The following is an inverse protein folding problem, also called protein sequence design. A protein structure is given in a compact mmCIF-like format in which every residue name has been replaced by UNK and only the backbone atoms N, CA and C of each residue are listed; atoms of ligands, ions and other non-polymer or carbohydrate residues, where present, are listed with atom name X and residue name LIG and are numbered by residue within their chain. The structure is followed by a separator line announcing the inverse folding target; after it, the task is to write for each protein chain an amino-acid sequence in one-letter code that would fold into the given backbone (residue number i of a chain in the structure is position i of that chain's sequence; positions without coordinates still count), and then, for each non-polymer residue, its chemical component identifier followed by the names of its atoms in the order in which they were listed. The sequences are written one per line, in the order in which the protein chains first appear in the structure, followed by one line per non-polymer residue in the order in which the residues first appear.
data_IF_763772636475
#
_entry.id   IF_763772636475
#
_cell.length_a   1.000
_cell.length_b   1.000
_cell.length_c   1.000
_cell.angle_alpha   90.00
_cell.angle_beta   90.00
_cell.angle_gamma   90.00
#
_symmetry.space_group_name_H-M   'P 1'
#
loop_
_entity.id
_entity.type
_entity.pdbx_description
1 polymer ?
#
# COMPACT_ATOMS: atom_id res chain seq x y z
N UNK A 1 19.36 -53.75 -6.40
CA UNK A 1 18.10 -54.09 -7.49
C UNK A 1 17.44 -53.01 -6.81
N UNK A 2 17.79 -51.63 -7.51
CA UNK A 2 17.44 -50.54 -6.76
C UNK A 2 16.21 -50.04 -6.97
N UNK A 3 15.34 -49.70 -5.85
CA UNK A 3 14.11 -49.26 -6.38
C UNK A 3 13.55 -47.77 -6.52
N UNK A 4 13.62 -47.08 -7.48
CA UNK A 4 13.15 -46.03 -7.59
C UNK A 4 12.01 -45.41 -7.35
N UNK A 5 11.64 -44.76 -6.63
CA UNK A 5 10.65 -44.21 -6.12
C UNK A 5 10.26 -42.49 -6.81
N UNK A 6 9.13 -42.73 -7.45
CA UNK A 6 8.48 -41.56 -8.16
C UNK A 6 8.07 -40.52 -7.21
N UNK A 7 9.11 -39.02 -7.62
CA UNK A 7 8.66 -38.20 -6.86
C UNK A 7 7.36 -37.41 -7.24
N UNK A 8 6.56 -37.94 -6.41
CA UNK A 8 5.36 -36.85 -6.62
C UNK A 8 5.09 -35.95 -6.62
N UNK A 9 4.99 -35.22 -8.09
CA UNK A 9 5.17 -33.47 -8.18
C UNK A 9 3.53 -33.27 -7.56
N UNK A 10 3.91 -32.03 -6.37
CA UNK A 10 2.21 -32.03 -5.69
C UNK A 10 1.55 -31.05 -6.94
N UNK A 11 0.47 -31.20 -6.59
CA UNK A 11 -0.68 -30.79 -7.36
C UNK A 11 -0.40 -28.76 -7.27
N UNK A 12 -0.06 -28.28 -6.30
CA UNK A 12 -0.08 -26.80 -6.08
C UNK A 12 0.95 -26.66 -7.03
N UNK A 13 2.14 -27.28 -8.07
CA UNK A 13 3.20 -26.76 -9.03
C UNK A 13 2.26 -26.69 -10.57
N UNK A 14 1.40 -27.58 -10.86
CA UNK A 14 0.18 -27.50 -11.89
C UNK A 14 -0.74 -26.13 -11.96
N UNK A 15 -1.16 -25.88 -10.64
CA UNK A 15 -2.01 -24.75 -10.59
C UNK A 15 -1.42 -23.15 -11.17
N UNK A 16 -0.62 -22.95 -10.48
CA UNK A 16 0.76 -22.06 -10.68
C UNK A 16 1.57 -22.20 -12.05
N UNK A 17 1.34 -22.80 -12.76
CA UNK A 17 1.76 -23.35 -13.64
C UNK A 17 0.61 -22.70 -15.31
N UNK A 18 -0.72 -23.14 -14.23
CA UNK A 18 -1.94 -22.80 -15.59
C UNK A 18 -2.55 -21.39 -15.39
N UNK A 19 -2.51 -20.38 -14.34
CA UNK A 19 -3.17 -19.07 -13.76
C UNK A 19 -2.70 -18.67 -14.28
N UNK A 20 -1.47 -18.61 -14.27
CA UNK A 20 -0.14 -17.43 -15.14
C UNK A 20 -0.13 -17.28 -16.60
N UNK A 21 -0.43 -18.37 -17.57
CA UNK A 21 -0.61 -18.32 -18.72
C UNK A 21 -1.85 -17.76 -19.63
N UNK A 22 -2.88 -17.45 -19.00
CA UNK A 22 -4.49 -17.14 -19.44
C UNK A 22 -4.56 -15.54 -19.36
N UNK A 23 -3.29 -14.72 -18.92
CA UNK A 23 -3.60 -13.27 -18.51
C UNK A 23 -1.97 -12.80 -19.73
N UNK A 24 -1.55 -13.11 -20.35
CA UNK A 24 -0.23 -13.54 -21.56
C UNK A 24 -0.36 -12.84 -22.37
N UNK A 25 -1.82 -12.80 -22.91
CA UNK A 25 -2.05 -12.26 -24.39
C UNK A 25 -2.62 -11.00 -24.51
N UNK A 26 -1.65 -9.79 -25.08
CA UNK A 26 -1.89 -8.78 -25.20
C UNK A 26 -0.74 -7.54 -25.22
N UNK A 27 0.22 -7.23 -23.83
CA UNK A 27 0.95 -6.23 -24.31
C UNK A 27 2.46 -6.89 -24.64
N UNK A 28 2.73 -6.78 -26.05
CA UNK A 28 3.80 -6.74 -26.95
C UNK A 28 4.52 -4.77 -26.34
N UNK A 29 4.44 -4.65 -24.77
CA UNK A 29 5.35 -3.59 -24.89
C UNK A 29 6.50 -3.67 -24.86
N UNK A 30 7.34 -2.38 -25.41
CA UNK A 30 8.58 -2.55 -25.56
C UNK A 30 9.73 -2.70 -24.60
N UNK A 31 10.52 -3.73 -25.12
CA UNK A 31 11.45 -4.21 -23.31
C UNK A 31 12.21 -2.90 -23.64
N UNK A 32 12.31 -2.82 -22.54
CA UNK A 32 13.14 -1.60 -22.01
C UNK A 32 14.51 -1.91 -22.41
N UNK A 33 15.09 -0.96 -22.56
CA UNK A 33 16.14 -0.68 -23.01
C UNK A 33 17.39 -1.12 -21.82
N UNK A 34 18.70 -2.17 -22.83
CA UNK A 34 19.35 -3.33 -22.22
C UNK A 34 19.67 -2.77 -20.40
N UNK A 35 19.81 -1.02 -20.61
CA UNK A 35 20.12 -0.89 -18.75
C UNK A 35 19.75 -0.67 -17.98
N UNK A 36 17.75 -0.79 -17.88
CA UNK A 36 16.76 -0.60 -17.36
C UNK A 36 16.18 -2.35 -17.29
N UNK A 37 16.83 -3.24 -17.74
CA UNK A 37 16.35 -4.56 -17.75
C UNK A 37 16.74 -5.55 -16.45
N UNK A 38 15.94 -5.77 -15.34
CA UNK A 38 15.60 -6.54 -14.21
C UNK A 38 17.00 -7.81 -14.20
N UNK A 39 17.84 -7.67 -13.61
CA UNK A 39 19.25 -8.25 -13.45
C UNK A 39 19.34 -9.45 -12.42
N UNK A 40 20.13 -10.28 -12.28
CA UNK A 40 20.60 -10.47 -10.95
C UNK A 40 21.31 -9.51 -9.78
N UNK A 41 21.55 -8.45 -10.05
CA UNK A 41 22.24 -7.64 -10.00
C UNK A 41 21.00 -6.73 -8.87
N UNK A 42 19.74 -6.78 -9.61
CA UNK A 42 18.73 -6.33 -8.87
C UNK A 42 18.25 -7.36 -7.78
N UNK A 43 18.32 -8.45 -8.08
CA UNK A 43 17.85 -9.74 -7.16
C UNK A 43 18.79 -9.90 -6.09
N UNK A 44 20.04 -9.59 -6.43
CA UNK A 44 21.27 -9.48 -5.41
C UNK A 44 20.92 -8.23 -4.04
N UNK A 45 20.36 -6.90 -5.08
CA UNK A 45 20.22 -6.03 -4.21
C UNK A 45 19.01 -6.34 -3.09
N UNK A 46 18.03 -6.70 -3.29
CA UNK A 46 16.78 -6.73 -2.55
C UNK A 46 17.00 -7.89 -1.55
N UNK A 47 18.17 -9.17 -1.94
CA UNK A 47 18.50 -10.19 -0.91
C UNK A 47 19.30 -9.25 0.20
N UNK A 48 20.28 -8.32 -0.23
CA UNK A 48 21.37 -7.38 0.67
C UNK A 48 20.02 -6.88 1.37
N UNK A 49 19.14 -6.08 1.10
CA UNK A 49 18.32 -5.36 2.05
C UNK A 49 17.78 -5.89 2.86
N UNK A 50 16.90 -6.68 2.71
CA UNK A 50 16.20 -8.03 3.79
C UNK A 50 17.09 -8.85 4.78
N UNK A 51 18.24 -9.09 4.69
CA UNK A 51 19.24 -9.25 5.33
C UNK A 51 19.84 -8.24 6.36
N UNK A 52 19.86 -6.67 5.64
CA UNK A 52 20.21 -5.85 6.77
C UNK A 52 19.25 -5.18 7.68
N UNK A 53 18.14 -5.29 6.74
CA UNK A 53 16.82 -5.13 7.44
C UNK A 53 16.73 -5.94 8.89
N UNK A 54 16.81 -7.39 8.80
CA UNK A 54 17.01 -8.44 9.98
C UNK A 54 18.11 -7.84 10.91
N UNK A 55 19.64 -7.23 10.33
CA UNK A 55 20.36 -7.49 11.23
C UNK A 55 20.60 -6.32 11.64
N UNK A 56 19.35 -5.09 11.86
CA UNK A 56 19.46 -4.32 12.28
C UNK A 56 18.34 -4.08 13.56
N UNK A 57 17.16 -5.31 12.99
CA UNK A 57 16.02 -5.32 14.23
C UNK A 57 17.18 -5.30 15.51
N UNK A 58 16.15 -4.21 16.64
CA UNK A 58 15.98 -3.82 17.70
C UNK A 58 17.40 -3.03 17.84
N UNK A 59 18.04 -2.60 16.67
CA UNK A 59 19.41 -1.84 16.67
C UNK A 59 19.17 -0.10 16.16
N UNK A 60 17.82 -0.29 15.62
CA UNK A 60 17.89 1.55 15.30
C UNK A 60 18.05 1.92 16.07
N UNK A 61 18.10 3.79 15.52
CA UNK A 61 17.89 4.71 16.66
C UNK A 61 17.04 4.76 17.68
N UNK A 62 15.95 4.45 18.12
CA UNK A 62 14.72 4.41 18.54
C UNK A 62 14.95 2.86 19.85
N UNK A 63 15.90 2.39 19.98
CA UNK A 63 16.08 1.13 20.32
C UNK A 63 15.16 -0.21 19.85
N UNK A 64 14.66 -0.97 21.16
CA UNK A 64 14.48 -2.27 20.03
C UNK A 64 12.56 -1.96 20.68
N UNK A 65 12.07 -1.92 19.02
CA UNK A 65 10.64 -1.83 18.89
C UNK A 65 9.81 -2.89 18.61
N UNK A 66 9.72 -4.04 19.45
CA UNK A 66 9.54 -5.38 18.93
C UNK A 66 8.77 -5.24 19.80
N UNK A 67 7.06 -5.64 19.58
CA UNK A 67 5.73 -5.64 20.21
C UNK A 67 5.24 -7.18 20.02
N UNK A 68 4.33 -8.10 21.33
CA UNK A 68 3.60 -8.97 20.63
C UNK A 68 2.71 -8.50 20.23
N UNK A 69 2.47 -8.65 18.83
CA UNK A 69 1.64 -8.01 17.66
C UNK A 69 1.11 -6.86 17.97
N UNK A 70 -0.07 -6.99 17.32
CA UNK A 70 -0.77 -4.66 17.37
C UNK A 70 -1.32 -4.73 18.96
N UNK A 71 -1.68 -5.69 19.46
CA UNK A 71 -1.99 -4.84 21.07
C UNK A 71 -1.08 -4.63 22.14
N UNK A 72 0.22 -5.18 21.59
CA UNK A 72 1.29 -5.19 22.42
C UNK A 72 1.79 -3.46 21.90
N UNK A 73 1.44 -3.04 21.19
CA UNK A 73 1.33 -1.11 20.80
C UNK A 73 0.95 -0.65 22.12
N UNK A 74 0.19 -0.99 22.90
CA UNK A 74 -0.49 -0.52 24.00
C UNK A 74 0.80 -0.24 25.21
N UNK A 75 2.24 -1.16 25.09
CA UNK A 75 3.34 -0.25 26.06
C UNK A 75 3.66 0.85 25.72
N UNK A 76 3.53 1.56 24.05
CA UNK A 76 3.86 2.86 24.26
C UNK A 76 2.69 3.95 24.49
N UNK A 77 3.40 4.92 24.98
CA UNK A 77 2.63 5.95 26.09
C UNK A 77 1.26 6.52 25.56
N UNK A 78 1.25 6.19 23.99
CA UNK A 78 0.11 7.14 23.12
C UNK A 78 -1.48 6.03 23.28
N UNK A 79 -0.83 4.82 23.20
CA UNK A 79 -2.07 3.59 23.12
C UNK A 79 -2.69 2.73 24.41
N UNK A 80 -3.55 2.76 24.49
CA UNK A 80 -3.80 1.64 25.44
C UNK A 80 -5.09 0.32 24.80
N UNK A 81 -5.50 -0.59 25.68
CA UNK A 81 -6.50 -1.41 25.21
C UNK A 81 -7.73 -1.08 26.15
N UNK A 82 -9.06 -1.14 25.35
CA UNK A 82 -10.36 -1.15 25.74
C UNK A 82 -10.65 -2.08 26.30
N UNK A 83 -11.97 -2.24 27.25
CA UNK A 83 -12.29 -3.77 27.46
C UNK A 83 -12.14 -4.84 26.93
N UNK A 84 -12.27 -4.94 25.86
CA UNK A 84 -12.75 -5.88 24.79
C UNK A 84 -11.56 -6.25 23.71
N UNK A 85 -10.41 -5.63 24.33
CA UNK A 85 -9.00 -5.66 23.95
C UNK A 85 -8.60 -5.14 22.77
N UNK A 86 -9.15 -4.41 22.28
CA UNK A 86 -9.24 -3.52 20.81
C UNK A 86 -7.98 -2.31 21.31
N UNK A 87 -6.78 -2.00 20.83
CA UNK A 87 -6.29 -1.24 20.16
C UNK A 87 -6.67 0.66 20.20
N UNK A 88 -7.03 1.45 21.02
CA UNK A 88 -7.10 2.91 20.39
C UNK A 88 -6.22 3.62 21.17
N UNK A 89 -6.08 4.74 20.13
CA UNK A 89 -5.02 6.18 20.72
C UNK A 89 -5.61 6.91 21.92
N UNK A 90 -5.05 7.05 23.02
CA UNK A 90 -5.86 7.24 24.15
C UNK A 90 -4.75 9.22 24.89
N UNK A 91 -4.01 9.46 23.60
CA UNK A 91 -3.79 10.32 23.63
C UNK A 91 -4.19 11.56 23.09
N UNK A 92 -4.81 12.97 23.54
CA UNK A 92 -5.34 14.04 23.19
C UNK A 92 -4.39 14.88 22.25
N UNK A 93 -3.04 14.65 22.20
CA UNK A 93 -2.16 15.82 21.93
C UNK A 93 -1.89 15.30 20.58
N UNK A 94 -1.98 13.72 20.21
CA UNK A 94 -1.72 13.30 19.04
C UNK A 94 -3.17 14.15 18.06
N UNK A 95 -3.17 14.82 16.96
CA UNK A 95 -3.09 14.87 16.16
C UNK A 95 -4.35 13.95 15.43
N UNK A 96 -5.15 14.77 14.91
CA UNK A 96 -6.15 13.75 13.94
C UNK A 96 -5.65 13.70 12.71
N UNK A 97 -5.60 12.72 12.27
CA UNK A 97 -4.81 12.06 11.11
C UNK A 97 -5.59 12.16 9.57
N UNK A 98 -5.29 12.26 8.46
CA UNK A 98 -5.62 11.52 6.67
C UNK A 98 -4.66 10.74 6.59
N UNK A 99 -5.60 9.97 6.29
CA UNK A 99 -4.92 8.35 6.03
C UNK A 99 -4.59 8.28 4.32
N UNK A 100 -3.83 8.46 3.57
CA UNK A 100 -3.80 8.68 1.97
C UNK A 100 -3.85 7.24 1.32
N UNK A 101 -3.47 5.94 2.26
CA UNK A 101 -3.83 4.60 1.60
C UNK A 101 -4.29 3.74 2.49
N UNK A 102 -5.81 3.88 1.96
CA UNK A 102 -6.32 2.45 2.24
C UNK A 102 -6.84 1.90 1.40
N UNK A 103 -7.57 0.53 1.70
CA UNK A 103 -8.40 -0.22 0.54
C UNK A 103 -9.79 -0.96 1.36
N UNK A 104 -11.01 -1.44 0.76
CA UNK A 104 -11.53 -2.37 0.92
C UNK A 104 -11.55 -3.24 0.52
N UNK A 105 -12.32 -4.46 1.18
CA UNK A 105 -12.69 -5.77 0.63
C UNK A 105 -13.23 -6.01 -1.34
N UNK A 106 -12.01 -6.68 -1.83
CA UNK A 106 -11.99 -6.91 -3.10
C UNK A 106 -13.07 -7.83 -3.45
N UNK A 107 -14.27 -7.48 -4.48
CA UNK A 107 -14.70 -9.15 -5.61
C UNK A 107 -14.80 -8.50 -6.41
N UNK A 108 -14.22 -9.22 -7.37
CA UNK A 108 -13.71 -9.08 -8.96
C UNK A 108 -14.01 -10.46 -9.33
N UNK A 109 -13.52 -10.19 -10.86
CA UNK A 109 -14.09 -11.84 -11.97
C UNK A 109 -15.73 -12.39 -11.29
N UNK A 110 -16.18 -13.39 -10.89
CA UNK A 110 -17.22 -13.57 -10.54
C UNK A 110 -18.20 -12.98 -9.63
N UNK A 111 -17.36 -12.13 -9.38
CA UNK A 111 -18.40 -10.85 -8.44
C UNK A 111 -18.76 -11.95 -7.11
N UNK A 112 -18.04 -12.87 -6.12
CA UNK A 112 -18.58 -13.02 -4.88
C UNK A 112 -19.26 -12.56 -3.98
N UNK A 113 -20.58 -12.41 -3.44
CA UNK A 113 -21.46 -11.66 -2.56
C UNK A 113 -20.54 -11.01 -1.58
N UNK A 114 -20.01 -9.50 -1.42
CA UNK A 114 -19.63 -8.85 -0.56
C UNK A 114 -20.50 -7.70 -0.02
N UNK A 115 -20.44 -7.93 1.79
CA UNK A 115 -21.43 -6.95 2.30
C UNK A 115 -20.48 -5.57 2.61
N UNK A 116 -20.06 -4.58 2.14
CA UNK A 116 -19.46 -3.79 1.87
C UNK A 116 -19.99 -2.92 3.23
N UNK A 117 -20.76 -2.92 4.17
CA UNK A 117 -21.30 -2.13 4.66
C UNK A 117 -21.71 -3.01 6.33
N UNK A 118 -21.42 -4.23 5.81
CA UNK A 118 -21.63 -5.16 7.00
C UNK A 118 -21.03 -4.77 8.45
N UNK A 119 -21.22 -4.88 9.50
CA UNK A 119 -20.27 -4.33 11.24
C UNK A 119 -20.28 -6.07 10.87
N UNK A 120 -18.84 -6.23 12.17
CA UNK A 120 -18.20 -7.44 12.37
C UNK A 120 -17.61 -7.42 13.25
N UNK A 121 -17.50 -8.22 14.33
CA UNK A 121 -16.94 -7.83 15.94
C UNK A 121 -15.25 -7.44 15.91
N UNK A 122 -14.50 -8.26 14.51
CA UNK A 122 -13.26 -7.86 14.40
C UNK A 122 -13.05 -7.84 13.01
N UNK A 123 -12.20 -6.76 12.85
CA UNK A 123 -11.44 -6.77 11.28
C UNK A 123 -10.06 -7.95 11.50
N UNK A 124 -10.09 -9.17 10.43
CA UNK A 124 -9.16 -9.75 10.19
C UNK A 124 -8.18 -8.79 8.81
N UNK A 125 -6.95 -8.57 9.57
CA UNK A 125 -6.05 -7.88 8.60
C UNK A 125 -5.35 -9.23 7.70
N UNK A 126 -5.17 -8.77 6.10
CA UNK A 126 -4.41 -9.79 5.81
C UNK A 126 -3.19 -10.18 6.37
N UNK A 127 -2.14 -9.27 7.11
CA UNK A 127 -0.86 -9.62 7.83
C UNK A 127 -1.47 -9.37 9.56
N UNK A 128 -2.24 -11.04 9.92
CA UNK A 128 -2.72 -10.43 11.06
C UNK A 128 -1.87 -10.93 12.34
N UNK A 129 -1.58 -9.86 13.11
CA UNK A 129 -0.21 -10.50 14.05
C UNK A 129 -0.66 -9.90 15.56
N UNK A 130 -2.15 -10.00 15.43
CA UNK A 130 -3.15 -9.81 16.36
C UNK A 130 -3.97 -10.87 16.57
N UNK A 131 -3.79 -12.57 15.76
CA UNK A 131 -4.06 -13.58 16.32
C UNK A 131 -3.61 -14.38 17.36
N UNK A 132 -4.29 -15.17 18.39
CA UNK A 132 -4.00 -15.34 19.68
C UNK A 132 -2.67 -16.17 19.62
N UNK A 133 -2.07 -16.04 18.41
CA UNK A 133 -0.46 -17.13 18.36
C UNK A 133 0.24 -16.11 18.68
N UNK A 134 0.84 -16.58 20.09
CA UNK A 134 2.30 -15.97 20.39
C UNK A 134 3.50 -16.07 19.67
N UNK A 135 3.35 -16.19 18.63
CA UNK A 135 4.36 -16.45 17.73
C UNK A 135 4.57 -15.36 16.78
N UNK A 136 3.71 -14.50 16.86
CA UNK A 136 3.74 -12.61 15.54
C UNK A 136 4.34 -11.63 16.48
N UNK A 137 6.16 -11.93 16.94
CA UNK A 137 6.59 -10.56 17.01
C UNK A 137 6.06 -9.16 16.08
N UNK A 138 5.53 -8.07 16.08
CA UNK A 138 5.82 -7.25 14.84
C UNK A 138 6.59 -6.56 15.81
N UNK A 139 7.57 -6.06 14.89
CA UNK A 139 9.13 -4.95 14.87
C UNK A 139 9.11 -3.78 13.94
N UNK A 140 8.41 -2.75 14.73
CA UNK A 140 8.43 -1.90 13.95
C UNK A 140 9.71 -0.77 13.74
N UNK A 141 11.04 -1.70 14.05
CA UNK A 141 12.46 -1.29 13.21
C UNK A 141 12.59 -2.21 11.70
N UNK A 142 11.89 -2.93 10.94
CA UNK A 142 11.78 -3.40 9.93
C UNK A 142 10.78 -2.91 8.66
N UNK A 143 11.12 -2.83 7.18
CA UNK A 143 9.82 -2.68 7.14
C UNK A 143 8.68 -4.20 7.08
N UNK A 144 7.48 -3.74 7.36
CA UNK A 144 6.31 -4.35 7.83
C UNK A 144 6.26 -5.45 7.69
N UNK A 145 6.47 -6.02 5.87
CA UNK A 145 6.59 -7.42 5.37
C UNK A 145 7.68 -8.39 5.93
N UNK A 146 8.57 -7.84 6.75
CA UNK A 146 9.78 -8.71 7.01
C UNK A 146 9.43 -9.10 8.28
N UNK A 147 8.44 -9.07 9.15
CA UNK A 147 7.54 -9.55 10.30
C UNK A 147 7.19 -10.81 9.95
N UNK A 148 6.79 -11.35 8.68
CA UNK A 148 6.07 -12.38 8.58
C UNK A 148 7.03 -13.52 7.69
N UNK A 149 7.28 -14.48 7.98
CA UNK A 149 7.20 -15.77 7.14
C UNK A 149 7.29 -15.35 5.54
N UNK A 150 8.22 -15.92 4.57
CA UNK A 150 7.97 -15.97 3.31
C UNK A 150 6.78 -17.00 3.00
N UNK A 151 6.06 -18.30 3.54
CA UNK A 151 5.18 -19.09 3.85
C UNK A 151 3.88 -18.36 4.34
N UNK A 152 3.60 -17.61 5.13
CA UNK A 152 2.90 -16.69 5.10
C UNK A 152 2.62 -15.40 4.13
N UNK A 153 3.45 -14.68 3.71
CA UNK A 153 3.24 -13.98 2.35
C UNK A 153 2.88 -14.78 1.31
N UNK A 154 3.32 -16.10 0.85
CA UNK A 154 3.27 -17.07 -0.07
C UNK A 154 0.95 -17.42 0.13
N UNK A 155 1.06 -17.27 1.28
CA UNK A 155 -0.70 -17.77 1.81
C UNK A 155 -1.49 -16.64 1.40
N UNK A 156 -0.39 -15.68 1.98
CA UNK A 156 -1.51 -14.14 1.28
C UNK A 156 -1.28 -13.66 -0.09
N UNK A 157 -0.34 -14.38 -0.80
CA UNK A 157 -0.49 -14.15 -2.45
C UNK A 157 -1.32 -15.53 -2.82
N UNK A 158 -1.48 -15.96 -2.19
CA UNK A 158 -2.64 -17.19 -3.06
C UNK A 158 -4.41 -16.77 -2.33
N UNK A 159 -4.51 -16.00 -0.92
CA UNK A 159 -5.55 -16.08 -0.03
C UNK A 159 -6.26 -14.62 -1.00
N UNK A 160 -5.45 -13.97 -1.61
CA UNK A 160 -5.40 -12.58 -2.30
C UNK A 160 -5.92 -12.34 -4.02
N UNK A 161 -6.03 -13.82 -4.54
CA UNK A 161 -6.31 -14.44 -5.97
C UNK A 161 -7.70 -15.09 -5.42
N UNK A 162 -7.76 -16.14 -4.58
CA UNK A 162 -8.52 -16.77 -4.38
C UNK A 162 -9.81 -15.95 -3.73
N UNK A 163 -10.15 -14.59 -3.40
CA UNK A 163 -10.05 -13.81 -3.00
C UNK A 163 -11.22 -13.15 -3.99
N UNK A 164 -10.25 -12.43 -4.80
CA UNK A 164 -11.36 -12.07 -6.10
C UNK A 164 -11.77 -12.75 -6.89
N UNK A 165 -11.97 -14.10 -6.87
CA UNK A 165 -12.76 -15.12 -7.37
C UNK A 165 -13.57 -15.87 -6.62
N UNK A 166 -13.64 -16.16 -5.13
CA UNK A 166 -14.61 -16.95 -4.27
C UNK A 166 -14.99 -16.12 -3.61
N UNK A 167 -14.45 -15.33 -3.28
CA UNK A 167 -14.41 -14.65 -1.75
C UNK A 167 -13.58 -15.15 -0.72
N UNK A 168 -13.18 -14.70 0.47
CA UNK A 168 -12.36 -14.78 1.67
C UNK A 168 -13.15 -14.69 2.94
N UNK A 169 -12.98 -15.28 3.62
CA UNK A 169 -13.18 -14.83 5.54
C UNK A 169 -12.50 -13.37 5.66
N UNK A 170 -11.38 -13.06 5.06
CA UNK A 170 -10.86 -11.51 5.55
C UNK A 170 -11.41 -10.90 4.82
N UNK A 171 -12.18 -10.94 3.77
CA UNK A 171 -12.76 -9.94 3.00
C UNK A 171 -13.79 -9.63 3.54
N UNK A 172 -14.21 -10.35 3.90
CA UNK A 172 -16.04 -10.29 4.82
C UNK A 172 -15.80 -9.12 5.94
N UNK A 173 -14.56 -9.16 6.51
CA UNK A 173 -14.45 -8.21 7.58
C UNK A 173 -13.73 -6.85 7.63
N UNK A 174 -13.22 -6.76 6.11
CA UNK A 174 -12.81 -5.56 5.18
C UNK A 174 -13.73 -4.56 4.23
N UNK A 175 -14.61 -3.75 5.42
CA UNK A 175 -15.62 -3.59 5.70
C UNK A 175 -16.16 -2.07 5.70
N UNK A 176 -17.03 -0.90 5.34
CA UNK A 176 -16.65 0.40 5.78
C UNK A 176 -16.65 0.89 7.32
N UNK A 177 -18.23 -0.24 7.95
CA UNK A 177 -18.20 0.46 9.15
C UNK A 177 -17.05 -0.09 10.15
N UNK A 178 -16.16 -1.08 9.74
CA UNK A 178 -14.76 -1.68 10.48
C UNK A 178 -13.89 -0.32 10.16
N UNK A 179 -13.79 -0.48 8.97
CA UNK A 179 -12.92 0.54 8.53
C UNK A 179 -12.74 2.16 9.59
N UNK A 180 -14.20 2.61 9.62
CA UNK A 180 -14.63 3.59 10.49
C UNK A 180 -14.08 3.29 11.92
N UNK A 181 -14.47 2.27 12.44
CA UNK A 181 -14.43 1.96 13.86
C UNK A 181 -12.91 1.74 13.82
N UNK A 182 -11.74 1.32 13.33
CA UNK A 182 -10.52 1.88 13.86
C UNK A 182 -10.14 2.54 13.04
N UNK A 183 -10.40 4.01 12.50
CA UNK A 183 -10.06 5.00 11.72
C UNK A 183 -10.66 5.65 13.51
N UNK A 184 -11.60 5.45 14.04
CA UNK A 184 -11.96 6.33 15.23
C UNK A 184 -11.14 6.04 16.57
N UNK A 185 -10.61 4.46 16.39
CA UNK A 185 -9.66 3.96 17.64
C UNK A 185 -8.15 4.66 17.46
N UNK A 186 -8.22 4.94 16.36
CA UNK A 186 -6.77 5.80 15.79
C UNK A 186 -6.53 7.13 15.43
N UNK A 187 -7.19 7.58 16.04
CA UNK A 187 -7.96 8.92 15.14
C UNK A 187 -7.07 9.56 14.12
N UNK A 188 -8.33 8.92 13.19
CA UNK A 188 -7.66 8.88 11.75
C UNK A 188 -9.45 9.64 11.58
N UNK A 189 -9.10 11.07 10.90
CA UNK A 189 -10.61 11.06 10.36
C UNK A 189 -11.23 11.32 9.41
N UNK A 190 -10.16 10.57 8.05
CA UNK A 190 -10.73 11.14 6.91
C UNK A 190 -9.37 10.43 5.93
N UNK A 191 -10.13 9.03 5.27
CA UNK A 191 -9.14 7.94 4.38
C UNK A 191 -9.63 8.05 2.83
N UNK A 192 -8.68 7.89 2.12
CA UNK A 192 -8.37 7.76 0.62
C UNK A 192 -8.18 6.19 0.37
N UNK A 193 -9.79 6.14 -0.07
CA UNK A 193 -9.60 4.41 -0.60
C UNK A 193 -8.93 4.06 -2.12
N UNK A 194 -7.78 3.03 -2.33
CA UNK A 194 -7.52 3.23 -3.30
C UNK A 194 -7.80 1.94 -3.95
N UNK A 195 -8.67 1.94 -4.88
CA UNK A 195 -8.92 0.63 -5.79
C UNK A 195 -7.77 0.51 -6.65
N UNK A 196 -8.25 -0.64 -6.96
CA UNK A 196 -6.73 -1.61 -8.26
C UNK A 196 -7.98 -1.78 -9.36
N UNK A 197 -7.71 -1.60 -10.67
CA UNK A 197 -8.37 -1.77 -12.02
C UNK A 197 -7.09 -3.33 -12.09
N UNK A 198 -7.81 -4.26 -12.43
CA UNK A 198 -6.64 -5.38 -12.67
C UNK A 198 -6.96 -5.54 -14.58
N UNK A 199 -7.47 -5.10 -15.27
CA UNK A 199 -7.64 -5.12 -16.33
C UNK A 199 -8.63 -6.72 -16.67
N UNK A 200 -9.42 -7.09 -16.21
CA UNK A 200 -9.83 -8.36 -16.23
C UNK A 200 -10.64 -7.94 -17.39
N UNK A 201 -11.04 -9.59 -17.91
CA UNK A 201 -12.57 -9.04 -19.10
C UNK A 201 -13.90 -8.59 -18.30
N UNK A 202 -13.90 -9.09 -17.46
CA UNK A 202 -15.25 -9.18 -16.53
C UNK A 202 -15.15 -8.69 -15.11
N UNK A 203 -15.87 -7.93 -14.18
CA UNK A 203 -16.04 -8.11 -12.81
C UNK A 203 -15.05 -6.98 -12.44
N UNK A 204 -14.23 -6.25 -12.86
CA UNK A 204 -13.13 -4.71 -12.74
C UNK A 204 -13.64 -3.82 -12.79
N UNK A 205 -14.37 -4.10 -11.64
CA UNK A 205 -15.38 -2.58 -11.15
C UNK A 205 -15.28 -2.06 -9.46
N UNK A 206 -14.02 -2.45 -9.18
CA UNK A 206 -13.80 -2.17 -7.65
C UNK A 206 -14.08 -0.65 -7.37
N UNK A 207 -13.51 0.58 -8.51
CA UNK A 207 -13.42 2.03 -8.32
C UNK A 207 -15.36 1.74 -7.88
N UNK A 208 -16.00 1.55 -8.54
CA UNK A 208 -17.30 1.94 -8.85
C UNK A 208 -18.17 1.13 -7.58
N UNK A 209 -17.56 0.07 -7.25
CA UNK A 209 -18.46 -0.91 -5.83
C UNK A 209 -18.39 0.11 -4.96
N UNK A 210 -16.65 0.35 -4.60
CA UNK A 210 -16.70 0.96 -3.14
C UNK A 210 -17.07 2.72 -3.29
N UNK A 211 -17.17 3.44 -4.74
CA UNK A 211 -18.19 4.66 -4.51
C UNK A 211 -19.56 4.24 -4.15
N UNK A 212 -20.44 3.39 -4.82
CA UNK A 212 -21.53 3.25 -4.50
C UNK A 212 -21.74 2.82 -2.61
N UNK A 213 -20.87 1.89 -2.42
CA UNK A 213 -20.90 1.26 -0.77
C UNK A 213 -20.71 2.43 -0.15
N UNK A 214 -19.83 3.47 -0.35
CA UNK A 214 -19.35 4.92 0.61
C UNK A 214 -21.11 5.97 0.13
N UNK A 215 -21.43 5.83 -0.70
CA UNK A 215 -22.40 6.45 -0.88
C UNK A 215 -23.62 6.01 0.02
N UNK A 216 -23.93 4.82 -0.07
CA UNK A 216 -24.96 3.52 0.68
C UNK A 216 -24.86 3.98 1.85
N UNK A 217 -23.65 4.15 2.51
CA UNK A 217 -23.20 4.05 3.92
C UNK A 217 -22.82 5.15 4.49
N UNK A 218 -23.27 6.46 3.56
CA UNK A 218 -23.17 7.72 4.33
C UNK A 218 -21.58 8.20 4.59
N UNK A 219 -20.70 7.38 3.90
CA UNK A 219 -19.19 7.48 4.89
C UNK A 219 -18.28 8.92 3.72
N UNK A 220 -19.13 9.31 2.71
CA UNK A 220 -18.45 10.42 1.99
C UNK A 220 -17.70 11.71 2.89
N UNK A 221 -17.69 12.08 4.21
CA UNK A 221 -17.27 13.34 4.98
C UNK A 221 -15.93 12.31 5.21
N UNK A 222 -15.86 11.53 5.21
CA UNK A 222 -14.83 10.48 6.18
C UNK A 222 -13.87 9.27 4.77
N UNK A 223 -14.25 8.93 3.71
CA UNK A 223 -13.81 7.93 2.76
C UNK A 223 -13.88 8.89 1.46
N UNK A 224 -13.11 9.05 1.35
CA UNK A 224 -13.04 9.18 -0.09
C UNK A 224 -12.10 8.06 -1.21
N UNK A 225 -13.03 7.90 -2.47
CA UNK A 225 -12.61 6.98 -3.54
C UNK A 225 -11.48 7.19 -4.53
N UNK A 226 -10.13 6.89 -4.45
CA UNK A 226 -9.26 7.07 -5.77
C UNK A 226 -9.72 6.49 -7.12
N UNK A 227 -9.38 7.19 -8.24
CA UNK A 227 -9.62 6.05 -9.43
C UNK A 227 -8.65 5.54 -9.69
N UNK A 228 -8.83 4.28 -10.49
CA UNK A 228 -8.04 3.43 -11.04
C UNK A 228 -8.43 3.27 -12.60
N UNK A 229 -7.02 3.48 -13.14
CA UNK A 229 -7.53 2.77 -15.22
C UNK A 229 -6.51 1.32 -15.10
N UNK A 230 -6.72 0.85 -16.06
CA UNK A 230 -5.69 -0.63 -16.78
C UNK A 230 -5.09 0.12 -17.62
N UNK A 231 -3.56 0.30 -17.97
CA UNK A 231 -2.84 1.51 -18.68
C UNK A 231 -2.93 1.08 -20.28
N UNK A 232 -3.18 -0.29 -20.27
CA UNK A 232 -3.29 -1.06 -21.57
C UNK A 232 -4.79 -1.05 -22.06
N UNK A 233 -6.37 -0.41 -21.48
CA UNK A 233 -7.12 -0.73 -22.19
C UNK A 233 -7.37 1.27 -22.73
N UNK A 234 -8.17 0.47 -23.59
CA UNK A 234 -8.25 1.82 -24.93
C UNK A 234 -8.94 2.53 -24.18
N UNK A 235 -9.68 2.77 -23.17
CA UNK A 235 -11.15 3.18 -22.50
C UNK A 235 -10.70 4.11 -21.22
N UNK A 236 -8.95 3.78 -21.27
CA UNK A 236 -8.57 4.45 -19.91
C UNK A 236 -8.76 5.73 -19.73
N UNK A 237 -8.43 6.56 -20.41
CA UNK A 237 -8.84 8.05 -20.76
C UNK A 237 -9.80 8.67 -20.42
N UNK A 238 -10.64 7.89 -21.28
CA UNK A 238 -12.26 8.24 -20.97
C UNK A 238 -13.00 7.91 -19.66
N UNK A 239 -12.07 6.86 -18.90
CA UNK A 239 -12.77 6.39 -17.77
C UNK A 239 -11.94 7.58 -16.72
N UNK A 240 -10.38 7.98 -17.16
CA UNK A 240 -10.41 8.61 -16.01
C UNK A 240 -10.77 10.14 -16.24
N UNK A 241 -11.43 10.68 -17.49
CA UNK A 241 -11.86 11.73 -17.33
C UNK A 241 -13.38 11.94 -16.64
N UNK A 242 -14.03 10.62 -17.07
CA UNK A 242 -15.46 10.66 -16.29
C UNK A 242 -15.49 10.61 -14.77
N UNK A 243 -14.28 10.03 -13.80
CA UNK A 243 -13.64 9.68 -12.66
C UNK A 243 -13.49 11.15 -12.12
N UNK A 244 -12.32 11.92 -13.11
CA UNK A 244 -12.28 13.08 -12.58
C UNK A 244 -13.36 13.85 -12.31
N UNK A 245 -14.24 13.85 -13.42
CA UNK A 245 -15.64 14.73 -13.53
C UNK A 245 -16.44 14.25 -12.45
N UNK A 246 -16.37 13.37 -11.70
CA UNK A 246 -16.81 13.06 -10.44
C UNK A 246 -16.38 13.12 -8.94
N UNK A 247 -15.24 13.91 -9.07
CA UNK A 247 -14.97 15.03 -8.22
C UNK A 247 -13.77 13.79 -7.49
N UNK A 248 -13.22 13.06 -8.69
CA UNK A 248 -11.95 11.75 -8.29
C UNK A 248 -10.84 13.01 -8.35
N UNK A 249 -9.78 12.42 -7.36
CA UNK A 249 -8.11 13.60 -7.31
C UNK A 249 -7.08 13.29 -7.03
N UNK A 250 -7.30 11.07 -6.96
CA UNK A 250 -5.81 10.95 -7.04
C UNK A 250 -6.58 9.70 -7.81
N UNK A 251 -5.44 8.95 -9.03
CA UNK A 251 -5.59 7.48 -9.40
C UNK A 251 -4.17 6.78 -9.00
N UNK A 252 -4.89 5.63 -8.75
CA UNK A 252 -4.17 4.38 -8.36
C UNK A 252 -3.44 3.64 -9.21
N UNK A 253 -2.42 3.76 -9.41
CA UNK A 253 -1.56 2.76 -10.18
C UNK A 253 -0.24 1.92 -9.56
N UNK A 254 -0.45 0.59 -10.13
CA UNK A 254 0.24 -0.63 -9.23
C UNK A 254 1.07 -1.42 -10.19
N UNK A 255 2.01 -0.88 -10.67
CA UNK A 255 2.62 -1.39 -11.34
C UNK A 255 3.43 -2.89 -11.33
N UNK A 256 3.15 -3.63 -10.09
CA UNK A 256 3.53 -4.77 -10.25
C UNK A 256 2.37 -5.87 -10.53
N UNK A 257 1.30 -5.56 -9.74
CA UNK A 257 -0.16 -6.57 -10.07
C UNK A 257 -0.50 -6.21 -11.86
N UNK A 258 -0.91 -4.86 -12.10
CA UNK A 258 -0.78 -4.21 -13.57
C UNK A 258 0.00 -4.77 -14.34
N UNK A 259 1.38 -4.82 -14.70
CA UNK A 259 2.47 -5.63 -15.39
C UNK A 259 2.47 -4.73 -16.31
N UNK A 260 3.30 -3.17 -15.52
CA UNK A 260 3.60 -2.15 -16.61
C UNK A 260 5.16 -1.25 -16.57
N UNK A 261 5.38 -1.24 -16.79
CA UNK A 261 6.96 0.00 -16.54
C UNK A 261 6.54 1.39 -16.44
N UNK A 262 5.90 2.15 -14.95
CA UNK A 262 6.21 3.58 -15.16
C UNK A 262 6.36 4.59 -16.61
N UNK A 263 7.29 3.74 -16.89
CA UNK A 263 7.99 5.11 -18.03
C UNK A 263 7.95 4.75 -19.44
N UNK A 264 6.88 3.30 -19.84
CA UNK A 264 6.17 2.84 -21.34
C UNK A 264 5.84 3.94 -21.88
N UNK A 265 5.37 4.21 -23.24
CA UNK A 265 4.60 5.36 -23.77
C UNK A 265 3.60 5.61 -23.54
N UNK A 266 3.01 4.26 -22.90
CA UNK A 266 1.13 4.39 -22.63
C UNK A 266 1.18 5.01 -21.26
N UNK A 267 1.54 5.08 -20.59
CA UNK A 267 1.55 5.66 -19.28
C UNK A 267 1.86 7.14 -19.19
N UNK A 268 2.81 7.19 -19.85
CA UNK A 268 3.34 8.69 -20.42
C UNK A 268 2.16 9.48 -21.01
N UNK A 269 1.35 9.18 -22.02
CA UNK A 269 0.24 9.55 -22.11
C UNK A 269 -1.21 9.89 -21.43
N UNK A 270 -1.00 8.89 -20.23
CA UNK A 270 -1.87 8.91 -18.95
C UNK A 270 -1.69 10.05 -17.99
N UNK A 271 -0.56 9.76 -17.78
CA UNK A 271 0.71 11.26 -16.98
C UNK A 271 -0.21 12.74 -17.51
N UNK A 272 -0.19 12.75 -19.27
CA UNK A 272 0.14 13.87 -19.72
C UNK A 272 -1.52 14.44 -19.80
N UNK A 273 -2.64 13.33 -19.42
CA UNK A 273 -4.34 13.97 -19.23
C UNK A 273 -4.53 13.87 -17.70
N UNK A 274 -3.68 13.11 -16.64
CA UNK A 274 -3.61 13.45 -15.39
C UNK A 274 -3.02 14.67 -14.74
N UNK A 275 -2.22 15.30 -16.03
CA UNK A 275 -1.88 16.69 -15.37
C UNK A 275 -2.72 17.58 -15.47
N UNK A 276 -3.22 17.47 -17.04
CA UNK A 276 -3.82 18.43 -17.55
C UNK A 276 -5.87 18.24 -16.99
N UNK A 277 -5.89 17.26 -16.29
CA UNK A 277 -7.22 16.80 -15.06
C UNK A 277 -7.14 16.89 -13.57
N UNK A 278 -5.43 17.83 -13.56
CA UNK A 278 -5.15 18.25 -12.12
C UNK A 278 -5.46 17.20 -10.97
N UNK A 279 -4.93 15.74 -11.75
CA UNK A 279 -5.18 14.68 -10.83
C UNK A 279 -3.65 14.44 -10.17
N UNK A 280 -3.16 13.43 -8.74
CA UNK A 280 -2.22 13.32 -8.08
C UNK A 280 -1.97 11.69 -8.69
N UNK A 281 -0.90 11.28 -9.09
CA UNK A 281 -0.87 10.46 -9.87
C UNK A 281 -0.28 9.04 -8.09
N UNK A 282 -0.86 7.84 -8.07
CA UNK A 282 -0.23 7.47 -6.79
C UNK A 282 0.31 6.02 -7.16
N UNK A 283 1.16 5.97 -6.93
CA UNK A 283 2.17 4.76 -7.42
C UNK A 283 2.10 3.70 -6.06
N UNK A 284 1.46 1.98 -6.50
CA UNK A 284 2.28 1.05 -5.85
C UNK A 284 3.70 1.18 -6.18
N UNK A 285 5.06 1.71 -4.84
CA UNK A 285 6.01 2.02 -5.24
C UNK A 285 7.37 0.85 -4.13
N UNK A 286 8.11 0.75 -5.20
CA UNK A 286 9.24 -0.58 -4.91
C UNK A 286 8.97 -2.12 -5.02
N UNK A 287 9.70 -3.05 -4.38
CA UNK A 287 9.25 -4.22 -4.07
C UNK A 287 8.81 -4.23 -2.55
N UNK A 288 7.89 -4.84 -2.31
CA UNK A 288 7.00 -5.29 -0.98
C UNK A 288 7.74 -6.59 -0.45
N UNK A 289 7.38 -7.20 -1.37
CA UNK A 289 7.82 -8.85 -0.81
C UNK A 289 6.74 -9.36 -0.77
N UNK A 290 5.76 -9.35 -1.10
CA UNK A 290 4.49 -9.92 -1.32
C UNK A 290 3.82 -10.23 -2.52
N UNK A 291 4.61 -9.71 -3.88
CA UNK A 291 4.48 -9.85 -5.14
C UNK A 291 5.18 -10.99 -5.81
N UNK A 292 4.11 -11.60 -6.76
CA UNK A 292 5.44 -12.47 -7.28
C UNK A 292 6.70 -11.94 -7.87
N UNK A 293 8.03 -12.99 -7.84
CA UNK A 293 9.61 -12.38 -8.28
C UNK A 293 9.52 -12.03 -9.64
N UNK A 294 8.68 -12.36 -10.65
CA UNK A 294 8.49 -12.48 -11.78
C UNK A 294 7.71 -10.83 -12.69
N UNK A 295 7.14 -9.81 -11.16
CA UNK A 295 6.49 -8.52 -11.47
C UNK A 295 7.60 -7.51 -10.89
N UNK A 296 8.82 -8.31 -10.10
CA UNK A 296 9.28 -7.39 -9.81
C UNK A 296 10.33 -6.17 -10.41
N UNK A 297 10.42 -6.57 -11.80
CA UNK A 297 11.13 -5.96 -12.90
C UNK A 297 10.47 -4.29 -13.12
N UNK A 298 8.77 -4.72 -12.89
CA UNK A 298 7.90 -3.12 -12.88
C UNK A 298 7.93 -2.66 -12.06
N UNK A 299 8.61 -2.66 -10.85
CA UNK A 299 8.42 -2.21 -9.58
C UNK A 299 9.84 -1.03 -9.64
N UNK A 300 11.03 -1.29 -10.45
CA UNK A 300 12.30 -1.22 -10.21
C UNK A 300 12.24 0.68 -10.23
N UNK A 301 13.13 1.24 -9.25
CA UNK A 301 13.08 2.65 -8.53
C UNK A 301 13.44 3.62 -10.49
N UNK A 302 13.93 2.92 -10.91
CA UNK A 302 14.37 3.56 -12.00
C UNK A 302 13.43 3.66 -13.61
N UNK A 303 12.44 3.27 -13.38
CA UNK A 303 11.42 3.30 -14.04
C UNK A 303 10.52 4.46 -13.94
N UNK A 304 10.56 5.06 -12.58
CA UNK A 304 9.67 6.22 -11.73
C UNK A 304 10.11 7.48 -12.75
N UNK A 305 11.37 7.77 -12.81
CA UNK A 305 11.97 8.86 -13.29
C UNK A 305 12.01 9.82 -14.61
N UNK A 306 11.52 9.19 -15.76
CA UNK A 306 10.94 9.79 -16.24
C UNK A 306 9.78 10.37 -16.04
N UNK A 307 8.99 9.85 -15.67
CA UNK A 307 7.61 10.39 -15.42
C UNK A 307 7.19 11.79 -14.45
N UNK A 308 8.69 11.67 -13.25
CA UNK A 308 8.83 12.41 -12.86
C UNK A 308 9.92 13.80 -13.52
N UNK A 309 10.63 13.53 -14.33
CA UNK A 309 11.29 14.12 -14.86
C UNK A 309 10.24 15.23 -15.97
N UNK A 310 9.73 14.40 -16.89
CA UNK A 310 8.76 15.04 -18.26
C UNK A 310 7.39 15.52 -17.07
N UNK A 311 7.13 15.21 -16.07
CA UNK A 311 5.90 15.81 -15.62
C UNK A 311 6.05 16.94 -14.50
N UNK A 312 6.40 17.62 -14.28
CA UNK A 312 7.00 18.47 -13.12
C UNK A 312 6.10 18.96 -12.57
N UNK A 313 4.42 19.33 -13.14
CA UNK A 313 3.64 19.90 -12.86
C UNK A 313 2.59 18.81 -11.97
N UNK A 314 3.17 17.82 -12.65
CA UNK A 314 1.96 16.24 -12.16
C UNK A 314 2.74 15.92 -10.69
N UNK A 315 1.57 15.85 -9.13
CA UNK A 315 2.13 15.49 -8.41
C UNK A 315 2.17 13.80 -7.98
N UNK A 316 3.58 13.61 -7.74
CA UNK A 316 3.40 12.05 -7.95
C UNK A 316 3.50 11.38 -6.59
N UNK A 317 2.54 10.19 -5.76
CA UNK A 317 3.13 9.62 -4.10
C UNK A 317 3.81 8.08 -4.76
N UNK A 318 4.57 8.08 -4.30
CA UNK A 318 5.68 6.89 -4.41
C UNK A 318 5.30 5.86 -3.04
N UNK A 319 4.24 5.24 -3.39
CA UNK A 319 3.97 4.31 -2.58
C UNK A 319 5.04 3.87 -1.58
N UNK A 320 4.30 2.96 -0.26
CA UNK A 320 5.54 2.45 0.45
C UNK A 320 6.83 3.33 0.51
N UNK A 321 6.84 4.66 0.33
CA UNK A 321 8.40 5.17 -0.22
C UNK A 321 9.28 4.36 -0.82
N UNK A 322 8.46 3.38 -1.56
CA UNK A 322 8.98 2.45 -2.50
C UNK A 322 9.68 1.18 -1.79
N UNK A 323 8.90 0.82 -0.57
CA UNK A 323 9.18 -0.56 -0.04
C UNK A 323 10.50 -0.47 0.17
N UNK A 324 11.01 -1.65 0.25
CA UNK A 324 12.54 -2.49 0.27
C UNK A 324 13.21 -1.67 -0.98
N UNK A 325 12.80 -0.93 -1.74
CA UNK A 325 13.50 0.07 -2.72
C UNK A 325 13.76 1.77 -1.84
N UNK A 326 13.16 1.63 -0.94
CA UNK A 326 13.08 2.45 -0.36
C UNK A 326 14.54 4.09 -0.36
N UNK A 327 15.40 3.77 -0.52
CA UNK A 327 16.86 4.26 -0.88
C UNK A 327 16.77 5.44 -2.08
N UNK A 328 16.50 4.19 -3.10
CA UNK A 328 15.90 4.55 -4.12
C UNK A 328 15.25 5.74 -4.21
N UNK A 329 14.11 5.73 -4.07
CA UNK A 329 12.71 6.35 -3.95
C UNK A 329 12.95 7.60 -3.18
N UNK A 330 13.80 7.44 -2.30
CA UNK A 330 14.36 8.79 -1.10
C UNK A 330 14.84 9.88 -2.17
N UNK A 331 15.83 9.04 -2.60
CA UNK A 331 16.96 9.72 -4.13
C UNK A 331 16.11 10.46 -5.25
N UNK A 332 15.10 9.43 -5.32
CA UNK A 332 14.06 10.49 -6.71
C UNK A 332 12.81 11.53 -5.79
N UNK A 333 12.71 11.43 -4.46
CA UNK A 333 12.10 12.54 -3.52
C UNK A 333 13.37 13.90 -3.76
N UNK A 334 14.04 13.73 -3.10
CA UNK A 334 14.95 14.38 -3.10
C UNK A 334 15.66 15.17 -4.19
N UNK A 335 15.25 14.59 -5.79
CA UNK A 335 15.90 15.29 -6.86
C UNK A 335 14.93 16.04 -7.63
N UNK A 336 13.28 15.33 -7.34
CA UNK A 336 12.21 15.82 -8.17
C UNK A 336 11.02 16.60 -7.21
N UNK A 337 10.76 17.71 -7.16
CA UNK A 337 9.82 18.37 -5.80
C UNK A 337 8.41 18.27 -6.09
N UNK A 338 8.15 17.14 -7.55
CA UNK A 338 6.88 16.80 -7.67
C UNK A 338 6.75 15.37 -7.05
N UNK A 339 7.59 14.81 -6.52
CA UNK A 339 7.79 13.59 -5.63
C UNK A 339 7.44 13.61 -4.15
N UNK A 340 6.60 12.92 -3.56
CA UNK A 340 5.79 12.54 -2.76
C UNK A 340 5.74 10.63 -2.23
N UNK A 341 6.00 10.55 -0.90
CA UNK A 341 6.94 9.73 -0.21
C UNK A 341 4.97 9.04 0.69
N UNK A 342 4.74 8.28 0.30
CA UNK A 342 3.41 7.70 0.96
C UNK A 342 4.73 6.56 2.28
N UNK A 343 4.42 7.09 3.13
CA UNK A 343 5.29 5.85 4.53
C UNK A 343 4.67 4.93 5.13
N UNK A 344 3.69 4.80 4.55
CA UNK A 344 3.06 3.09 4.81
C UNK A 344 3.92 2.10 4.74
N UNK A 345 4.21 1.02 5.33
CA UNK A 345 4.86 0.19 5.49
C UNK A 345 6.48 0.13 6.05
N UNK A 346 7.05 1.15 5.94
CA UNK A 346 8.29 1.69 6.18
C UNK A 346 8.54 1.40 7.60
N UNK A 347 10.15 1.39 8.30
CA UNK A 347 10.69 1.29 9.52
C UNK A 347 10.81 2.64 9.75
N UNK A 348 10.72 2.74 11.42
CA UNK A 348 10.74 4.13 12.32
C UNK A 348 12.27 4.13 11.64
N UNK A 349 13.19 3.67 11.38
CA UNK A 349 14.82 3.87 11.29
C UNK A 349 14.44 4.25 9.87
N UNK A 350 13.93 4.02 9.13
CA UNK A 350 13.91 4.86 7.33
C UNK A 350 12.79 5.68 7.40
N UNK A 351 12.13 5.75 8.50
CA UNK A 351 11.32 7.10 8.47
C UNK A 351 12.18 8.03 8.77
N UNK A 352 12.86 8.04 9.85
CA UNK A 352 13.95 8.72 10.53
C UNK A 352 14.76 9.70 9.07
N UNK A 353 15.76 8.45 8.12
CA UNK A 353 16.21 8.74 7.16
C UNK A 353 15.55 9.65 5.97
N UNK A 354 13.95 9.41 6.06
CA UNK A 354 13.36 10.39 5.27
C UNK A 354 13.33 11.64 5.55
N UNK A 355 12.96 12.01 7.26
CA UNK A 355 12.89 12.96 8.19
C UNK A 355 14.29 13.38 7.97
N UNK A 356 15.17 13.36 7.70
CA UNK A 356 16.50 13.89 7.81
C UNK A 356 17.12 14.21 6.36
N UNK A 357 16.45 13.32 5.68
CA UNK A 357 17.23 13.30 3.85
C UNK A 357 16.34 14.03 3.14
N UNK A 358 15.36 14.23 3.18
CA UNK A 358 13.83 14.65 2.50
C UNK A 358 13.57 15.75 2.84
N UNK A 359 12.52 16.82 1.82
CA UNK A 359 10.99 17.78 2.45
C UNK A 359 10.39 17.03 3.29
N UNK A 360 10.37 17.38 4.81
CA UNK A 360 9.31 16.84 5.32
C UNK A 360 8.13 17.16 5.30
N UNK A 361 7.98 17.94 4.11
CA UNK A 361 6.85 18.50 3.65
C UNK A 361 5.93 17.89 2.75
N UNK A 362 6.78 16.52 2.75
CA UNK A 362 6.10 15.68 1.38
C UNK A 362 6.29 14.26 1.98
N UNK A 363 6.64 14.10 3.27
CA UNK A 363 6.02 13.12 3.49
C UNK A 363 4.15 12.75 4.03
N UNK A 364 3.78 11.63 3.51
CA UNK A 364 2.56 11.14 3.69
C UNK A 364 2.03 10.24 4.73
N UNK A 365 1.08 10.51 5.75
CA UNK A 365 0.75 9.32 6.56
C UNK A 365 0.14 8.73 5.63
N UNK A 366 0.12 7.32 5.89
CA UNK A 366 -0.86 5.79 4.94
C UNK A 366 -0.67 4.56 5.85
N UNK A 367 -1.73 3.64 5.68
CA UNK A 367 -1.46 3.10 6.58
C UNK A 367 -1.63 1.79 5.81
N UNK A 368 -2.59 1.67 4.88
CA UNK A 368 -2.64 0.05 3.56
C UNK A 368 -3.37 -0.66 4.60
N UNK A 369 -4.44 -0.40 4.58
CA UNK A 369 -5.39 -0.88 5.73
C UNK A 369 -6.15 -1.48 5.00
N UNK A 370 -6.73 -2.89 4.54
CA UNK A 370 -6.58 -3.98 5.45
C UNK A 370 -5.42 -4.82 5.82
N UNK A 371 -4.76 -4.27 5.25
CA UNK A 371 -3.52 -5.33 5.01
C UNK A 371 -2.96 -5.33 6.75
N UNK A 372 -2.79 -4.08 7.41
CA UNK A 372 -1.87 -4.04 8.56
C UNK A 372 -3.25 -3.24 9.32
N UNK A 373 -3.23 -3.34 10.56
CA UNK A 373 -3.89 -2.39 11.81
C UNK A 373 -3.25 -1.18 11.61
N UNK A 374 -3.96 0.17 11.51
CA UNK A 374 -3.52 1.07 11.64
C UNK A 374 -2.59 1.78 12.57
N UNK A 375 -2.52 1.34 13.71
CA UNK A 375 -1.76 1.37 14.94
C UNK A 375 -0.53 1.30 14.84
N UNK A 376 -0.22 0.60 13.45
CA UNK A 376 1.29 0.06 13.16
C UNK A 376 2.36 1.22 12.72
N UNK A 377 1.47 2.08 11.52
CA UNK A 377 1.75 3.56 10.97
C UNK A 377 1.58 4.43 12.03
N UNK A 378 0.53 4.58 12.52
CA UNK A 378 0.83 5.76 13.82
C UNK A 378 1.90 5.79 14.77
N UNK A 379 1.81 4.32 14.89
CA UNK A 379 3.12 4.67 15.95
C UNK A 379 4.27 4.87 15.54
N UNK A 380 5.16 4.12 14.35
CA UNK A 380 6.35 4.52 13.95
C UNK A 380 6.10 6.43 13.62
N UNK A 381 5.24 7.03 13.09
CA UNK A 381 5.25 8.25 13.25
C UNK A 381 5.29 9.06 14.61
N UNK A 382 4.32 8.24 15.85
CA UNK A 382 4.72 8.84 17.15
C UNK A 382 6.04 8.71 17.87
N UNK A 383 6.41 7.73 17.51
CA UNK A 383 7.95 6.97 17.75
C UNK A 383 8.80 8.26 17.25
N UNK A 384 8.90 8.24 16.16
CA UNK A 384 9.88 9.62 15.27
C UNK A 384 9.75 10.40 15.53
N UNK A 385 8.73 11.25 16.03
CA UNK A 385 8.26 12.50 16.70
C UNK A 385 7.87 13.11 18.28
N UNK A 386 8.23 12.27 18.78
CA UNK A 386 8.21 12.02 20.57
C UNK A 386 8.68 13.64 20.78
N UNK A 387 10.04 14.07 20.55
CA UNK A 387 10.39 15.02 20.84
C UNK A 387 9.50 16.28 20.68
N UNK A 388 9.74 17.01 21.90
CA UNK A 388 8.88 18.00 21.57
C UNK A 388 9.14 18.94 20.29
N UNK A 389 9.99 18.91 20.25
CA UNK A 389 10.78 20.08 18.98
C UNK A 389 10.35 19.69 17.75
N UNK A 390 9.76 18.31 17.63
CA UNK A 390 9.52 17.92 16.30
C UNK A 390 7.67 17.38 16.74
N UNK A 391 6.79 18.03 17.19
CA UNK A 391 5.45 18.24 17.25
C UNK A 391 4.48 19.17 16.10
N UNK A 392 5.54 19.42 15.67
CA UNK A 392 5.13 20.48 14.23
C UNK A 392 5.40 19.85 12.84
N UNK A 393 6.36 19.12 12.89
CA UNK A 393 6.66 17.77 11.75
C UNK A 393 5.74 16.44 11.83
N UNK A 394 5.33 16.08 13.47
CA UNK A 394 4.56 15.36 13.55
C UNK A 394 2.84 15.78 12.79
N UNK A 395 2.35 16.63 12.86
CA UNK A 395 0.88 17.68 12.60
C UNK A 395 1.05 17.82 11.14
N UNK A 396 2.91 17.96 10.55
CA UNK A 396 2.59 17.74 9.40
C UNK A 396 2.39 16.57 8.57
N UNK A 397 2.91 15.33 9.18
CA UNK A 397 2.86 14.22 8.85
C UNK A 397 1.54 13.66 8.35
N UNK A 398 0.72 13.95 9.55
CA UNK A 398 -0.20 12.82 9.62
C UNK A 398 -1.21 13.78 9.19
N UNK A 399 -1.50 15.22 9.15
CA UNK A 399 -2.43 16.00 8.57
C UNK A 399 -1.89 17.07 7.34
N UNK A 400 -0.93 17.96 7.66
CA UNK A 400 -0.79 19.25 6.71
C UNK A 400 -0.66 18.97 5.54
N UNK A 401 0.15 17.96 5.02
CA UNK A 401 0.86 18.08 4.09
C UNK A 401 -0.31 16.65 2.98
N UNK A 402 -1.24 16.05 3.47
CA UNK A 402 -2.39 15.89 2.52
C UNK A 402 -3.30 16.49 2.45
N UNK A 403 -3.70 17.92 3.47
CA UNK A 403 -4.82 19.19 3.13
C UNK A 403 -3.84 19.77 2.10
N UNK A 404 -2.37 19.69 2.26
CA UNK A 404 -1.78 20.99 1.34
C UNK A 404 -1.70 20.55 -0.33
N UNK A 405 -1.46 18.87 -0.72
CA UNK A 405 -1.40 18.16 -1.81
C UNK A 405 -3.01 17.87 -2.58
N UNK A 406 -3.92 18.06 -1.35
CA UNK A 406 -5.45 18.00 -2.26
C UNK A 406 -6.37 18.96 -1.69
N UNK A 407 -5.94 20.28 -2.03
CA UNK A 407 -6.78 21.81 -1.41
C UNK A 407 -8.43 21.21 -1.89
N UNK A 408 -8.99 21.53 -1.25
CA UNK A 408 -10.50 21.40 -0.94
C UNK A 408 -11.28 19.82 -1.23
N UNK A 409 -10.75 18.72 -0.76
CA UNK A 409 -10.34 17.57 -0.76
C UNK A 409 -11.32 17.26 0.62
N UNK A 410 -10.09 17.47 1.51
CA UNK A 410 -10.59 16.92 2.61
C UNK A 410 -11.28 17.94 3.26
N UNK A 411 -12.23 17.66 4.54
CA UNK A 411 -12.80 18.89 5.13
C UNK A 411 -11.85 19.21 6.25
N UNK A 412 -11.49 20.36 6.83
CA UNK A 412 -10.51 20.82 7.57
C UNK A 412 -10.58 20.57 9.27
#
# INVERSE_FOLDING_TARGET
MSNINPRHRSRRQFLLGSGVTACGLGLSGCDPVPAKRYNEADIATLARQRTSEKARSGKGPYGSQIYPGYRGLAKLPWFELDKDGNLYCNDDDVPYSIDVHCHLGMSVLFRPHLDLLAATSRVKHLLDCDATDPGCPLDLDIYINGNFSDQALDDLTMSTIAQGVWGSPFTKTQTIPNLLREMESMRVQQAMLLPIKLGLPFGDQLEQDWFAAVTAGAAEQQLHVGLSVYPGDATAVTEMRQAAARGGRIIKLHPTVQRFYPDEPALMALYAEAQALGLVVFFHGGRAGIEPESSHQFAMPRHYEAALAEYPNLQFILGHAGARDSEAMIALARRYDNAWLGIHGQSVTMLETMIQSTDSDRLLFGTDWPFYHLGASLAKVLITTEVSSRRTLRQKILRDNALRLFPGLWQA
#
